data_IF_740994513859
#
_entry.id   IF_740994513859
#
_cell.length_a   1.000
_cell.length_b   1.000
_cell.length_c   1.000
_cell.angle_alpha   90.00
_cell.angle_beta   90.00
_cell.angle_gamma   90.00
#
_symmetry.space_group_name_H-M   'P 1'
#
loop_
_entity.id
_entity.type
_entity.pdbx_description
1 polymer ?
#
# COMPACT_ATOMS: atom_id res chain seq x y z
N UNK A 1 -2.43 -12.44 27.20
CA UNK A 1 -1.65 -12.68 26.64
C UNK A 1 -0.04 -12.39 26.99
N UNK A 2 0.39 -13.19 26.75
CA UNK A 2 2.25 -13.49 27.33
C UNK A 2 2.85 -12.59 26.27
N UNK A 3 3.81 -11.88 26.80
CA UNK A 3 4.23 -10.49 26.20
C UNK A 3 4.98 -11.17 25.05
N UNK A 4 5.42 -12.51 25.11
CA UNK A 4 5.79 -13.32 23.99
C UNK A 4 5.29 -13.67 22.96
N UNK A 5 3.81 -13.82 23.06
CA UNK A 5 2.64 -13.92 21.86
C UNK A 5 2.14 -12.49 21.21
N UNK A 6 2.62 -11.39 21.56
CA UNK A 6 2.20 -10.29 21.18
C UNK A 6 3.75 -10.06 19.71
N UNK A 7 4.67 -10.22 20.28
CA UNK A 7 6.43 -9.99 19.55
C UNK A 7 5.48 -10.81 18.51
N UNK A 8 5.46 -12.31 18.76
CA UNK A 8 5.30 -13.31 17.88
C UNK A 8 4.10 -12.94 16.58
N UNK A 9 3.27 -12.50 17.09
CA UNK A 9 1.83 -11.80 16.26
C UNK A 9 2.69 -10.28 15.32
N UNK A 10 3.55 -9.88 15.99
CA UNK A 10 3.82 -8.65 15.20
C UNK A 10 4.94 -9.16 14.33
N UNK A 11 5.79 -9.95 14.67
CA UNK A 11 6.97 -10.80 13.32
C UNK A 11 5.95 -11.05 12.20
N UNK A 12 5.26 -11.89 12.60
CA UNK A 12 4.40 -12.59 11.43
C UNK A 12 3.56 -11.56 10.59
N UNK A 13 2.67 -10.45 10.96
CA UNK A 13 2.34 -9.68 10.68
C UNK A 13 3.22 -8.88 9.76
N UNK A 14 4.29 -8.51 10.20
CA UNK A 14 5.22 -7.87 9.50
C UNK A 14 6.03 -8.77 8.20
N UNK A 15 6.17 -10.25 8.51
CA UNK A 15 6.17 -11.11 7.34
C UNK A 15 5.46 -11.39 6.34
N UNK A 16 4.07 -11.41 6.69
CA UNK A 16 3.33 -11.45 5.58
C UNK A 16 2.86 -9.87 4.73
N UNK A 17 3.25 -8.82 5.77
CA UNK A 17 3.08 -7.59 4.85
C UNK A 17 3.94 -7.76 3.53
N UNK A 18 5.43 -8.13 4.09
CA UNK A 18 6.35 -7.93 3.63
C UNK A 18 5.82 -9.06 1.98
N UNK A 19 5.59 -10.03 2.64
CA UNK A 19 5.44 -11.16 1.29
C UNK A 19 4.44 -10.99 0.26
N UNK A 20 3.21 -10.11 1.47
CA UNK A 20 2.39 -9.36 0.10
C UNK A 20 2.52 -8.06 -0.62
N UNK A 21 3.39 -7.31 0.01
CA UNK A 21 4.54 -6.36 -0.88
C UNK A 21 5.08 -6.76 -2.14
N UNK A 22 5.43 -7.91 -1.94
CA UNK A 22 6.25 -8.94 -3.36
C UNK A 22 5.45 -9.04 -4.32
N UNK A 23 4.25 -9.92 -3.83
CA UNK A 23 3.16 -10.74 -4.41
C UNK A 23 1.94 -9.77 -5.25
N UNK A 24 2.06 -8.36 -4.61
CA UNK A 24 0.53 -7.46 -4.86
C UNK A 24 0.64 -7.24 -6.38
N UNK A 25 1.94 -7.29 -6.91
CA UNK A 25 1.86 -7.00 -8.36
C UNK A 25 1.24 -8.13 -9.22
N UNK A 26 1.94 -9.40 -9.04
CA UNK A 26 1.06 -10.32 -9.71
C UNK A 26 -0.22 -11.07 -9.35
N UNK A 27 -0.63 -10.66 -8.11
CA UNK A 27 -2.42 -10.84 -7.48
C UNK A 27 -3.16 -10.43 -7.79
N UNK A 28 -2.53 -8.84 -8.04
CA UNK A 28 -3.61 -7.66 -8.24
C UNK A 28 -4.60 -7.92 -9.35
N UNK A 29 -5.97 -8.13 -9.59
CA UNK A 29 -6.89 -7.91 -10.47
C UNK A 29 -6.42 -7.11 -12.12
N UNK A 30 -6.54 -7.39 -12.88
CA UNK A 30 -6.06 -6.94 -14.03
C UNK A 30 -7.23 -5.69 -14.40
N UNK A 31 -8.73 -5.65 -14.08
CA UNK A 31 -9.52 -4.36 -14.24
C UNK A 31 -10.95 -4.77 -13.45
N UNK A 32 -11.34 -4.01 -12.66
CA UNK A 32 -10.26 -4.07 -11.94
C UNK A 32 -9.36 -3.86 -11.15
N UNK A 33 -8.16 -2.85 -10.63
CA UNK A 33 -7.63 -3.27 -9.76
C UNK A 33 -7.71 -3.07 -8.02
N UNK A 34 -7.08 -3.13 -7.19
CA UNK A 34 -7.25 -2.93 -5.40
C UNK A 34 -7.75 -1.24 -5.44
N UNK A 35 -6.77 -0.41 -6.15
CA UNK A 35 -6.93 1.08 -6.26
C UNK A 35 -8.17 1.60 -6.76
N UNK A 36 -8.41 0.57 -8.04
CA UNK A 36 -9.82 0.98 -8.68
C UNK A 36 -11.00 1.01 -7.65
N UNK A 37 -11.14 -0.25 -7.48
CA UNK A 37 -12.26 -0.93 -6.39
C UNK A 37 -12.44 -0.34 -5.37
N UNK A 38 -10.98 -0.08 -5.03
CA UNK A 38 -11.42 0.64 -3.56
C UNK A 38 -12.12 2.14 -3.49
N UNK A 39 -11.61 3.09 -5.05
CA UNK A 39 -12.15 4.22 -5.23
C UNK A 39 -13.40 3.87 -5.48
N UNK A 40 -13.78 2.83 -6.23
CA UNK A 40 -15.37 2.47 -7.01
C UNK A 40 -16.38 1.87 -5.97
N UNK A 41 -15.56 1.90 -4.56
CA UNK A 41 -16.89 1.74 -3.50
C UNK A 41 -17.06 3.26 -3.01
N UNK A 42 -16.74 4.33 -2.94
CA UNK A 42 -16.71 5.77 -2.69
C UNK A 42 -17.34 6.75 -3.67
N UNK A 43 -17.29 6.19 -5.05
CA UNK A 43 -17.44 6.95 -5.79
C UNK A 43 -18.06 6.10 -6.90
N UNK A 44 -19.96 6.71 -8.05
CA UNK A 44 -20.32 6.39 -8.20
C UNK A 44 -19.21 5.74 -10.06
N UNK A 45 -19.47 4.78 -10.91
CA UNK A 45 -19.08 4.09 -11.59
C UNK A 45 -19.10 5.15 -12.83
N UNK A 46 -20.14 6.01 -13.13
CA UNK A 46 -20.23 6.96 -14.07
C UNK A 46 -19.36 8.24 -14.07
N UNK A 47 -18.71 8.68 -12.58
CA UNK A 47 -17.63 9.54 -12.13
C UNK A 47 -16.37 8.56 -12.12
N UNK A 48 -15.95 7.16 -11.76
CA UNK A 48 -15.12 7.53 -12.00
C UNK A 48 -14.39 7.03 -13.39
N UNK A 49 -15.70 6.51 -14.21
CA UNK A 49 -15.02 6.91 -16.13
C UNK A 49 -14.39 8.36 -16.34
N UNK A 50 -15.36 9.42 -15.79
CA UNK A 50 -15.23 10.62 -15.95
C UNK A 50 -13.52 11.24 -15.64
N UNK A 51 -13.19 10.52 -14.11
CA UNK A 51 -12.16 10.82 -13.24
C UNK A 51 -10.79 10.28 -14.28
N UNK A 52 -10.94 9.00 -14.85
CA UNK A 52 -9.97 8.70 -15.89
C UNK A 52 -10.18 9.13 -17.08
N UNK A 53 -10.60 9.65 -17.68
CA UNK A 53 -11.08 10.38 -18.92
C UNK A 53 -10.46 11.69 -18.29
N UNK A 54 -10.01 12.65 -17.42
CA UNK A 54 -9.31 13.76 -16.52
C UNK A 54 -8.14 13.48 -16.50
N UNK A 55 -7.30 14.63 -16.89
CA UNK A 55 -5.57 14.86 -16.17
C UNK A 55 -5.55 15.06 -15.17
N UNK A 56 -5.13 14.17 -13.94
CA UNK A 56 -5.14 14.39 -12.41
C UNK A 56 -5.00 15.79 -12.31
N UNK A 57 -5.10 17.20 -11.39
CA UNK A 57 -4.98 18.19 -10.84
C UNK A 57 -3.42 18.49 -10.47
N UNK A 58 -2.79 17.16 -10.04
CA UNK A 58 -1.73 17.17 -9.41
C UNK A 58 -1.01 15.68 -9.63
N UNK A 59 0.00 15.50 -10.30
CA UNK A 59 0.46 14.15 -11.03
C UNK A 59 1.05 13.56 -9.76
N UNK A 60 0.58 12.07 -9.69
CA UNK A 60 1.09 11.13 -8.66
C UNK A 60 2.61 11.18 -8.85
N UNK A 61 3.66 10.91 -7.83
CA UNK A 61 4.88 10.95 -7.78
C UNK A 61 5.08 9.17 -8.42
N UNK A 62 4.00 8.15 -8.42
CA UNK A 62 4.19 6.72 -8.75
C UNK A 62 2.87 6.45 -8.74
N UNK A 63 2.26 7.07 -10.02
CA UNK A 63 0.92 6.43 -10.40
C UNK A 63 0.88 5.06 -10.53
N UNK A 64 0.01 3.99 -9.90
CA UNK A 64 -0.02 3.17 -10.19
C UNK A 64 0.87 1.76 -9.22
N UNK A 65 1.33 2.34 -8.78
CA UNK A 65 3.11 1.77 -8.23
C UNK A 65 3.93 1.67 -9.29
N UNK A 66 3.74 2.32 -10.40
CA UNK A 66 4.70 2.36 -11.79
C UNK A 66 6.13 3.18 -11.32
N UNK A 67 7.46 2.40 -11.61
CA UNK A 67 8.32 3.18 -12.35
C UNK A 67 9.01 2.76 -13.45
N UNK A 68 9.11 4.19 -14.19
CA UNK A 68 9.40 4.46 -15.61
C UNK A 68 10.49 3.22 -16.01
N UNK A 69 10.29 2.45 -17.17
CA UNK A 69 11.16 1.29 -17.28
C UNK A 69 11.62 0.42 -16.36
N UNK A 70 10.87 0.20 -15.53
CA UNK A 70 11.26 -1.07 -14.23
C UNK A 70 10.09 -2.04 -15.01
N UNK A 71 8.88 -1.65 -15.29
CA UNK A 71 7.69 -2.32 -15.11
C UNK A 71 7.04 -3.28 -13.91
N UNK A 72 7.70 -4.53 -13.84
CA UNK A 72 6.55 -5.39 -12.72
C UNK A 72 7.62 -5.33 -11.64
N UNK A 73 8.93 -5.01 -12.04
CA UNK A 73 10.15 -5.11 -10.65
C UNK A 73 10.07 -3.61 -9.98
N UNK A 74 9.40 -2.44 -10.98
CA UNK A 74 9.24 -0.91 -10.12
C UNK A 74 7.91 -1.01 -9.55
N UNK A 75 7.01 -2.05 -10.05
CA UNK A 75 5.50 -2.05 -9.05
C UNK A 75 6.41 -2.71 -7.61
N UNK A 76 6.82 -3.97 -7.68
CA UNK A 76 7.12 -4.19 -6.58
C UNK A 76 8.23 -3.65 -5.86
N UNK A 77 9.16 -2.68 -6.26
CA UNK A 77 10.10 -1.98 -5.69
C UNK A 77 9.06 -0.79 -4.94
N UNK A 78 8.29 -0.02 -5.64
CA UNK A 78 7.66 1.19 -5.36
C UNK A 78 6.45 0.59 -3.98
N UNK A 79 5.67 -0.54 -4.27
CA UNK A 79 5.08 -1.00 -2.92
C UNK A 79 5.67 -1.57 -1.50
N UNK A 80 6.82 -2.16 -1.97
CA UNK A 80 7.95 -2.48 -0.55
C UNK A 80 8.11 -1.40 0.22
N UNK A 81 8.93 -0.38 -0.69
CA UNK A 81 9.19 0.90 -0.23
C UNK A 81 8.36 1.42 0.55
N UNK A 82 7.10 1.78 -0.08
CA UNK A 82 5.82 2.32 0.54
C UNK A 82 5.54 1.62 1.74
N UNK A 83 5.26 0.53 1.89
CA UNK A 83 5.21 -1.08 3.00
C UNK A 83 6.53 -0.41 4.14
N UNK A 84 7.63 -0.48 3.80
CA UNK A 84 8.67 -0.15 5.11
C UNK A 84 8.49 1.06 5.00
N UNK A 85 8.17 2.09 4.47
CA UNK A 85 7.54 3.75 5.25
C UNK A 85 6.89 3.86 5.99
N UNK A 86 5.73 2.64 5.59
CA UNK A 86 4.46 2.68 6.45
C UNK A 86 4.98 2.02 7.74
N UNK A 87 5.64 0.96 7.46
CA UNK A 87 5.99 0.40 9.58
C UNK A 87 7.01 1.21 10.52
N UNK A 88 7.65 2.01 9.37
CA UNK A 88 8.77 2.90 10.26
C UNK A 88 8.04 3.94 10.78
N UNK A 89 7.40 4.40 9.94
CA UNK A 89 6.18 5.67 10.31
C UNK A 89 5.44 5.03 11.73
N UNK A 90 4.77 3.86 11.57
CA UNK A 90 4.28 3.31 12.63
C UNK A 90 4.68 3.40 13.73
N UNK A 91 5.94 2.49 13.61
CA UNK A 91 6.46 2.28 14.80
C UNK A 91 7.28 3.60 15.18
N UNK A 92 7.55 4.33 14.40
CA UNK A 92 8.01 5.77 14.87
C UNK A 92 6.87 7.09 15.83
N UNK A 93 5.66 6.57 15.64
CA UNK A 93 4.35 7.11 15.92
C UNK A 93 4.64 6.42 17.72
N UNK A 94 4.51 5.45 17.21
CA UNK A 94 4.19 4.39 18.53
C UNK A 94 4.94 4.89 19.31
N UNK A 95 6.54 4.88 18.94
CA UNK A 95 7.29 5.75 19.92
C UNK A 95 7.48 6.92 20.85
N UNK A 96 6.74 7.45 19.61
CA UNK A 96 6.34 9.51 20.07
C UNK A 96 5.50 9.31 21.11
N UNK A 97 4.38 8.46 20.84
CA UNK A 97 2.63 8.49 21.94
C UNK A 97 3.27 7.38 22.74
N UNK A 98 4.12 6.50 22.51
CA UNK A 98 4.34 5.91 24.47
C UNK A 98 5.30 6.48 25.40
N UNK A 99 5.31 7.84 25.04
CA UNK A 99 6.26 8.51 26.39
C UNK A 99 4.85 9.07 27.39
N UNK A 100 4.90 7.83 28.36
CA UNK A 100 3.93 7.35 29.53
C UNK A 100 2.64 7.17 29.04
N UNK A 101 2.12 5.97 29.23
CA UNK A 101 0.68 5.52 29.66
C UNK A 101 1.88 4.36 31.32
#
# INVERSE_FOLDING_TARGET
>A
MSGNSNMKFLYAGIAIALLLSVLAPFLASPDPDGLESAAGEIIDESKMTQIEEMEPAVSSPMPDYSIEGMGKSGEVLAIAVGTLAVLAISFGFGKLFNKKA
#
